data_IF_871853123744
#
_entry.id   IF_871853123744
#
_cell.length_a   1.000
_cell.length_b   1.000
_cell.length_c   1.000
_cell.angle_alpha   90.00
_cell.angle_beta   90.00
_cell.angle_gamma   90.00
#
_symmetry.space_group_name_H-M   'P 1'
#
loop_
_entity.id
_entity.type
_entity.pdbx_description
1 polymer ?
#
# COMPACT_ATOMS: atom_id res chain seq x y z
N UNK A 1 8.24 -52.60 5.47
CA UNK A 1 7.29 -51.34 5.54
C UNK A 1 7.76 -50.40 6.85
N UNK A 2 8.85 -50.87 7.36
CA UNK A 2 9.58 -49.43 8.41
C UNK A 2 10.08 -48.30 7.83
N UNK A 3 10.67 -48.63 6.84
CA UNK A 3 11.49 -47.63 6.14
C UNK A 3 11.00 -46.50 4.98
N UNK A 4 10.05 -46.61 5.02
CA UNK A 4 9.29 -45.41 4.25
C UNK A 4 8.47 -44.22 5.40
N UNK A 5 8.16 -45.44 6.77
CA UNK A 5 7.50 -43.96 7.95
C UNK A 5 8.66 -43.00 8.08
N UNK A 6 9.91 -43.81 8.41
CA UNK A 6 11.26 -42.99 9.02
C UNK A 6 11.31 -41.42 7.76
N UNK A 7 11.01 -42.00 6.45
CA UNK A 7 11.29 -40.58 5.46
C UNK A 7 10.43 -39.80 5.72
N UNK A 8 9.20 -39.74 5.64
CA UNK A 8 7.92 -39.26 5.60
C UNK A 8 8.29 -38.10 7.02
N UNK A 9 8.91 -38.64 8.23
CA UNK A 9 8.87 -37.82 9.42
C UNK A 9 10.42 -36.88 9.41
N UNK A 10 11.33 -37.09 8.72
CA UNK A 10 12.12 -36.35 8.68
C UNK A 10 12.33 -35.00 7.83
N UNK A 11 10.88 -35.14 6.67
CA UNK A 11 10.68 -34.53 5.27
C UNK A 11 10.14 -33.42 6.33
N UNK A 12 8.68 -33.59 7.27
CA UNK A 12 8.04 -32.73 8.04
C UNK A 12 8.86 -31.88 9.11
N UNK A 13 9.41 -32.45 9.82
CA UNK A 13 10.69 -31.48 10.71
C UNK A 13 11.48 -30.88 9.84
N UNK A 14 12.19 -31.01 8.57
CA UNK A 14 12.94 -29.82 7.11
C UNK A 14 11.73 -28.74 6.99
N UNK A 15 10.72 -29.50 6.73
CA UNK A 15 9.15 -28.18 6.43
C UNK A 15 9.11 -27.41 7.60
N UNK A 16 8.56 -28.18 8.65
CA UNK A 16 8.49 -27.04 9.93
C UNK A 16 9.92 -26.22 10.28
N UNK A 17 11.03 -26.72 9.63
CA UNK A 17 12.16 -25.66 10.18
C UNK A 17 12.07 -24.80 9.64
N UNK A 18 11.85 -24.85 8.43
CA UNK A 18 11.53 -23.87 7.10
C UNK A 18 10.75 -22.93 7.13
N UNK A 19 9.56 -23.63 7.64
CA UNK A 19 8.91 -22.81 7.85
C UNK A 19 8.72 -21.55 9.28
N UNK A 20 9.26 -22.32 10.17
CA UNK A 20 9.66 -21.71 11.27
C UNK A 20 10.76 -20.21 10.77
N UNK A 21 11.62 -20.71 10.60
CA UNK A 21 12.98 -19.81 9.96
C UNK A 21 12.41 -18.29 9.27
N UNK A 22 11.19 -18.76 8.17
CA UNK A 22 10.69 -17.89 7.50
C UNK A 22 9.85 -16.77 8.29
N UNK A 23 8.92 -17.96 9.23
CA UNK A 23 7.96 -17.06 10.04
C UNK A 23 8.86 -16.14 11.16
N UNK A 24 10.51 -16.44 11.59
CA UNK A 24 11.15 -15.28 12.29
C UNK A 24 11.75 -14.30 11.74
N UNK A 25 12.29 -14.48 10.33
CA UNK A 25 12.52 -14.05 9.58
C UNK A 25 11.77 -12.39 9.26
N UNK A 26 10.11 -13.28 9.13
CA UNK A 26 8.88 -12.11 8.82
C UNK A 26 8.60 -11.10 10.26
N UNK A 27 8.50 -11.90 11.08
CA UNK A 27 8.70 -11.22 12.65
C UNK A 27 10.10 -10.22 13.21
N UNK A 28 11.22 -10.65 12.53
CA UNK A 28 12.05 -9.52 12.79
C UNK A 28 12.09 -8.17 12.01
N UNK A 29 11.94 -8.89 10.75
CA UNK A 29 12.12 -7.28 9.81
C UNK A 29 10.35 -6.36 10.42
N UNK A 30 9.37 -7.59 10.95
CA UNK A 30 8.69 -5.89 11.47
C UNK A 30 8.93 -5.52 12.51
N UNK A 31 9.84 -6.18 13.77
CA UNK A 31 10.44 -5.44 14.68
C UNK A 31 11.05 -4.39 14.42
N UNK A 32 12.05 -4.54 13.50
CA UNK A 32 12.97 -3.56 13.20
C UNK A 32 12.27 -2.27 12.40
N UNK A 33 11.40 -2.72 11.26
CA UNK A 33 10.66 -1.51 11.07
C UNK A 33 9.58 -1.03 11.96
N UNK A 34 9.08 -1.44 13.15
CA UNK A 34 8.29 -0.86 13.86
C UNK A 34 9.04 -0.20 14.94
N UNK A 35 10.42 -0.99 15.25
CA UNK A 35 11.73 0.44 16.47
C UNK A 35 12.25 0.98 15.62
N UNK A 36 12.36 1.20 14.43
CA UNK A 36 12.29 2.35 13.26
C UNK A 36 11.58 3.50 13.29
N UNK A 37 10.46 3.55 13.59
CA UNK A 37 9.15 4.18 13.57
C UNK A 37 10.05 5.35 14.59
N UNK A 38 9.62 6.32 13.82
CA UNK A 38 10.46 7.91 14.98
C UNK A 38 9.07 8.07 15.96
N UNK A 39 9.58 8.80 16.77
CA UNK A 39 8.07 9.00 17.69
C UNK A 39 7.39 10.37 17.03
N UNK A 40 7.72 10.87 15.67
CA UNK A 40 7.13 11.77 15.42
C UNK A 40 6.06 10.76 14.21
N UNK A 41 6.93 9.94 13.36
CA UNK A 41 6.18 8.34 12.85
C UNK A 41 4.36 8.44 13.99
N UNK A 42 4.50 7.66 15.17
CA UNK A 42 3.92 7.30 15.46
C UNK A 42 2.38 8.56 15.81
N UNK A 43 3.32 9.95 16.18
CA UNK A 43 2.32 10.89 16.63
C UNK A 43 1.37 11.28 15.20
N UNK A 44 1.81 11.36 13.94
CA UNK A 44 2.00 11.36 12.67
C UNK A 44 0.46 10.36 11.97
N UNK A 45 0.67 9.49 12.55
CA UNK A 45 -0.13 8.08 12.37
C UNK A 45 -1.34 8.19 12.92
N UNK A 46 -0.84 8.71 14.52
CA UNK A 46 -2.22 9.02 15.51
C UNK A 46 -3.52 9.96 14.96
N UNK A 47 -2.70 11.51 14.90
CA UNK A 47 -3.45 12.72 14.79
C UNK A 47 -3.82 12.18 13.38
N UNK A 48 -3.11 11.66 12.30
CA UNK A 48 -3.73 11.41 10.93
C UNK A 48 -5.37 10.68 11.09
N UNK A 49 -5.07 9.77 11.99
CA UNK A 49 -6.41 8.45 12.25
C UNK A 49 -7.46 9.35 12.85
N UNK A 50 -6.80 10.05 13.65
CA UNK A 50 -8.05 11.21 14.36
C UNK A 50 -8.89 11.85 13.44
N UNK A 51 -7.90 12.78 12.91
CA UNK A 51 -8.47 13.82 11.65
C UNK A 51 -9.27 13.28 10.22
N UNK A 52 -9.17 11.81 10.12
CA UNK A 52 -10.15 11.29 9.13
C UNK A 52 -11.40 10.63 10.04
N UNK A 53 -11.63 10.45 11.34
CA UNK A 53 -12.41 9.63 12.16
C UNK A 53 -13.49 10.82 12.38
N UNK A 54 -14.68 10.32 12.34
CA UNK A 54 -16.09 11.24 12.95
C UNK A 54 -16.19 11.63 14.29
N UNK A 55 -15.28 11.64 15.22
CA UNK A 55 -15.99 12.01 16.52
C UNK A 55 -14.89 13.06 16.80
N UNK A 56 -13.63 13.78 15.53
CA UNK A 56 -12.94 14.86 15.83
C UNK A 56 -14.02 15.93 14.87
N UNK A 57 -15.17 15.85 13.70
CA UNK A 57 -16.10 16.65 13.10
C UNK A 57 -17.22 17.04 14.65
N UNK A 58 -17.26 16.05 15.12
CA UNK A 58 -18.70 16.35 16.42
C UNK A 58 -17.74 17.45 17.31
N UNK A 59 -16.55 16.56 17.82
CA UNK A 59 -15.28 17.77 18.84
C UNK A 59 -15.76 19.21 18.28
N UNK A 60 -15.37 19.56 17.37
CA UNK A 60 -15.04 20.80 17.04
C UNK A 60 -16.65 21.37 16.44
N UNK A 61 -17.54 20.75 16.04
CA UNK A 61 -19.26 21.57 16.19
C UNK A 61 -19.43 21.49 17.35
N UNK A 62 -19.25 20.82 18.08
CA UNK A 62 -19.71 21.13 20.04
C UNK A 62 -18.44 22.73 20.74
N UNK A 63 -17.46 22.13 20.68
CA UNK A 63 -16.23 23.71 20.52
C UNK A 63 -16.33 24.84 19.74
N UNK A 64 -16.92 25.03 18.89
CA UNK A 64 -17.01 26.05 18.40
C UNK A 64 -18.66 26.58 18.20
N UNK A 65 -19.53 25.60 18.11
CA UNK A 65 -20.96 25.99 18.45
C UNK A 65 -21.05 26.57 20.15
N UNK A 66 -20.15 26.06 21.03
CA UNK A 66 -20.40 26.39 22.53
C UNK A 66 -19.62 27.97 22.47
N UNK A 67 -18.37 27.95 21.48
CA UNK A 67 -18.19 28.90 21.81
C UNK A 67 -18.76 30.29 21.23
N UNK A 68 -19.72 30.18 20.15
CA UNK A 68 -20.56 30.88 19.54
C UNK A 68 -21.95 31.30 20.48
N UNK A 69 -22.07 30.28 21.04
CA UNK A 69 -23.32 30.30 22.12
C UNK A 69 -22.91 30.87 23.17
N UNK A 70 -21.76 31.61 24.15
CA UNK A 70 -21.38 31.73 25.00
C UNK A 70 -21.04 33.40 24.45
N UNK A 71 -20.43 33.68 23.16
CA UNK A 71 -20.06 34.92 22.70
C UNK A 71 -21.45 35.39 22.39
N UNK A 72 -22.69 34.62 22.18
CA UNK A 72 -23.98 35.72 21.62
C UNK A 72 -24.69 35.83 23.22
N UNK A 73 -24.27 35.45 24.18
CA UNK A 73 -24.54 35.47 25.85
C UNK A 73 -26.12 35.12 25.66
N UNK A 74 -26.39 34.07 24.89
CA UNK A 74 -27.25 33.29 25.12
C UNK A 74 -27.00 32.00 26.65
N UNK A 75 -25.78 31.89 26.67
CA UNK A 75 -25.44 31.02 27.62
C UNK A 75 -24.51 32.01 28.33
N UNK A 76 -25.08 31.89 29.98
CA UNK A 76 -24.61 33.18 30.68
C UNK A 76 -23.22 32.33 31.55
N UNK A 77 -22.09 31.73 31.40
CA UNK A 77 -21.40 31.25 31.58
C UNK A 77 -20.31 32.01 31.62
N UNK A 78 -19.91 32.64 30.66
CA UNK A 78 -18.63 33.70 30.69
C UNK A 78 -18.84 35.44 30.34
N UNK A 79 -18.60 36.22 30.65
CA UNK A 79 -18.37 37.68 29.86
C UNK A 79 -18.34 37.27 28.46
N UNK A 80 -18.87 38.15 27.50
CA UNK A 80 -18.72 38.30 25.61
C UNK A 80 -16.96 38.54 25.99
N UNK A 81 -16.01 37.66 25.27
CA UNK A 81 -14.76 38.21 25.10
C UNK A 81 -14.46 38.13 23.67
N UNK A 82 -15.41 37.47 22.85
CA UNK A 82 -15.11 38.08 21.37
C UNK A 82 -16.38 38.10 20.90
N UNK A 83 -17.06 39.38 20.83
CA UNK A 83 -17.75 39.77 20.37
C UNK A 83 -17.78 39.94 18.56
N UNK A 84 -19.03 39.68 17.95
CA UNK A 84 -19.27 39.35 16.15
C UNK A 84 -18.22 40.87 15.55
N UNK A 85 -17.08 40.80 14.70
CA UNK A 85 -17.31 39.26 14.07
C UNK A 85 -16.32 38.26 14.28
N UNK A 86 -16.02 37.66 15.46
CA UNK A 86 -15.24 36.56 15.99
C UNK A 86 -13.65 36.59 15.47
N UNK A 87 -13.36 37.51 16.02
CA UNK A 87 -11.79 37.93 15.31
C UNK A 87 -11.16 36.24 15.97
N UNK A 88 -10.98 36.60 17.19
CA UNK A 88 -10.56 35.22 18.23
C UNK A 88 -10.38 33.89 17.47
N UNK A 89 -12.12 33.49 16.93
CA UNK A 89 -12.33 32.16 16.80
C UNK A 89 -11.68 32.12 15.36
N UNK A 90 -12.14 33.45 14.55
CA UNK A 90 -11.35 33.51 13.10
C UNK A 90 -9.92 32.80 12.59
N UNK A 91 -8.80 33.48 13.85
CA UNK A 91 -7.84 33.37 13.87
C UNK A 91 -7.35 31.90 14.27
N UNK A 92 -7.98 31.19 15.17
CA UNK A 92 -7.79 29.91 15.74
C UNK A 92 -8.16 28.74 14.59
N UNK A 93 -9.30 29.17 13.62
CA UNK A 93 -9.77 28.51 12.66
C UNK A 93 -8.57 28.17 11.59
N UNK A 94 -8.45 29.73 11.42
CA UNK A 94 -7.03 29.73 10.16
C UNK A 94 -6.08 28.86 10.64
N UNK A 95 -5.38 29.26 11.72
CA UNK A 95 -4.25 28.06 12.10
C UNK A 95 -4.88 26.88 12.43
N UNK A 96 -5.99 26.17 12.37
CA UNK A 96 -6.13 24.62 12.60
C UNK A 96 -6.19 24.06 11.30
N UNK A 97 -6.85 25.15 9.89
CA UNK A 97 -7.08 24.50 8.71
C UNK A 97 -5.74 24.56 8.51
N UNK A 98 -4.49 24.95 8.34
CA UNK A 98 -3.49 24.86 7.72
C UNK A 98 -2.48 23.60 8.40
N UNK A 99 -2.57 23.40 10.57
CA UNK A 99 -2.56 22.42 10.25
C UNK A 99 -3.01 20.85 9.81
N UNK A 100 -4.51 20.90 9.70
CA UNK A 100 -5.08 20.35 9.20
C UNK A 100 -4.91 19.61 7.46
N UNK A 101 -4.71 20.90 6.69
CA UNK A 101 -4.43 20.69 5.69
C UNK A 101 -2.70 19.67 5.81
N UNK A 102 -1.78 20.26 6.53
CA UNK A 102 -0.51 19.68 6.29
C UNK A 102 -0.02 18.50 6.50
N UNK A 103 -1.63 17.59 7.64
CA UNK A 103 -1.57 16.71 8.67
C UNK A 103 -2.60 15.87 6.93
N UNK A 104 -3.32 16.37 6.50
CA UNK A 104 -3.78 15.32 5.39
C UNK A 104 -3.00 15.64 4.19
N UNK A 105 -1.96 16.32 3.95
CA UNK A 105 -0.87 16.01 2.94
C UNK A 105 0.23 15.00 3.42
N UNK A 106 0.47 14.66 4.29
CA UNK A 106 1.22 14.09 4.92
C UNK A 106 0.77 12.39 4.95
N UNK A 107 -0.61 12.32 5.49
CA UNK A 107 -1.16 11.04 5.16
C UNK A 107 -1.70 10.96 3.34
N UNK A 108 -1.69 11.43 2.72
CA UNK A 108 -2.03 11.35 1.12
C UNK A 108 -0.19 10.86 0.62
N UNK A 109 0.69 11.23 1.02
CA UNK A 109 2.15 11.07 0.80
C UNK A 109 2.21 9.34 1.46
N UNK A 110 1.89 9.59 2.19
CA UNK A 110 2.32 8.26 2.57
C UNK A 110 1.31 6.81 2.55
N UNK A 111 0.12 7.47 1.66
CA UNK A 111 -1.09 6.66 0.76
C UNK A 111 -0.96 6.47 -0.11
N UNK A 112 0.27 7.46 -1.31
CA UNK A 112 0.42 7.53 -2.42
C UNK A 112 1.52 6.17 -2.38
N UNK A 113 3.02 6.32 -1.15
CA UNK A 113 4.01 5.72 -1.32
C UNK A 113 3.89 3.88 -1.08
N UNK A 114 2.56 3.95 -0.10
CA UNK A 114 1.67 2.52 -0.36
C UNK A 114 1.16 1.71 -1.12
N UNK A 115 0.58 2.81 -2.03
CA UNK A 115 -0.29 2.43 -2.89
C UNK A 115 1.04 2.19 -4.64
N UNK A 116 2.10 2.91 -4.76
CA UNK A 116 3.02 2.87 -5.28
C UNK A 116 4.09 1.21 -5.37
N UNK A 117 4.15 1.31 -4.20
CA UNK A 117 5.21 -0.34 -3.08
C UNK A 117 3.73 -1.69 -4.06
N UNK A 118 2.72 -1.44 -4.18
CA UNK A 118 1.84 -2.16 -4.08
C UNK A 118 1.92 -2.40 -5.59
N UNK A 119 1.77 -1.18 -6.53
CA UNK A 119 1.76 -1.55 -8.10
C UNK A 119 2.95 -2.30 -8.82
N UNK A 120 4.25 -1.85 -7.73
CA UNK A 120 5.54 -2.73 -8.36
C UNK A 120 5.23 -4.14 -7.90
N UNK A 121 4.56 -4.17 -7.03
CA UNK A 121 4.42 -6.13 -7.01
C UNK A 121 3.56 -6.47 -7.63
N UNK A 122 2.42 -5.98 -7.72
CA UNK A 122 1.12 -6.56 -8.93
C UNK A 122 1.76 -6.40 -10.20
N UNK A 123 2.41 -5.13 -10.30
CA UNK A 123 3.28 -5.83 -11.53
C UNK A 123 4.33 -6.53 -11.85
N UNK A 124 5.41 -7.12 -10.77
CA UNK A 124 6.06 -8.30 -10.62
C UNK A 124 5.51 -9.90 -11.02
N UNK A 125 4.14 -9.53 -10.13
CA UNK A 125 3.19 -11.05 -10.28
C UNK A 125 2.81 -11.29 -11.30
N UNK A 126 2.42 -10.09 -12.07
CA UNK A 126 1.57 -10.30 -13.62
C UNK A 126 2.56 -10.71 -14.30
N UNK A 127 3.90 -10.55 -14.69
CA UNK A 127 4.76 -10.65 -15.36
C UNK A 127 5.26 -12.20 -14.82
N UNK A 128 5.64 -12.26 -13.80
CA UNK A 128 5.93 -13.84 -13.13
C UNK A 128 4.55 -14.88 -14.02
N UNK A 129 3.46 -14.18 -13.96
CA UNK A 129 2.39 -15.10 -14.01
C UNK A 129 2.28 -15.40 -15.74
N UNK A 130 2.61 -14.42 -16.03
CA UNK A 130 2.76 -14.39 -17.63
C UNK A 130 4.03 -15.34 -18.11
N UNK A 131 4.71 -15.23 -17.35
CA UNK A 131 6.34 -16.03 -17.63
C UNK A 131 5.56 -17.95 -17.19
N UNK A 132 4.59 -17.91 -16.28
CA UNK A 132 4.01 -19.07 -16.16
C UNK A 132 3.41 -19.77 -17.04
N UNK A 133 2.43 -18.67 -17.72
CA UNK A 133 1.69 -19.31 -18.64
C UNK A 133 2.16 -19.59 -19.86
N UNK A 134 3.15 -19.02 -20.33
CA UNK A 134 4.12 -19.45 -21.85
C UNK A 134 4.76 -20.58 -21.50
N UNK A 135 5.16 -21.07 -20.06
CA UNK A 135 5.01 -22.53 -20.25
C UNK A 135 4.64 -23.40 -20.21
N UNK A 136 3.43 -23.53 -19.55
CA UNK A 136 2.12 -23.86 -19.27
C UNK A 136 1.73 -24.26 -20.56
N UNK A 137 1.78 -23.65 -21.82
CA UNK A 137 1.26 -23.31 -23.22
C UNK A 137 2.76 -24.52 -24.58
N UNK A 138 3.70 -24.06 -23.69
CA UNK A 138 4.78 -24.45 -24.16
C UNK A 138 4.71 -26.52 -24.20
N UNK A 139 4.45 -26.61 -22.70
CA UNK A 139 4.28 -27.68 -22.47
C UNK A 139 3.03 -28.56 -23.05
N UNK A 140 1.86 -27.92 -22.97
CA UNK A 140 1.00 -28.75 -23.93
C UNK A 140 1.12 -28.64 -25.35
N UNK A 141 1.92 -27.73 -25.69
CA UNK A 141 2.09 -28.03 -27.70
C UNK A 141 3.44 -29.25 -27.51
N UNK A 142 4.18 -29.06 -26.64
CA UNK A 142 5.27 -30.32 -26.35
C UNK A 142 4.10 -31.72 -26.18
N UNK A 143 3.42 -31.75 -25.37
CA UNK A 143 2.19 -32.95 -25.31
C UNK A 143 1.36 -33.07 -26.63
N UNK A 144 0.84 -32.35 -27.22
CA UNK A 144 0.44 -32.21 -28.53
C UNK A 144 0.75 -32.96 -29.62
N UNK A 145 2.35 -33.00 -29.41
CA UNK A 145 2.98 -33.02 -30.62
C UNK A 145 3.12 -34.12 -30.59
N UNK A 146 3.60 -34.91 -29.21
CA UNK A 146 3.84 -35.99 -29.59
C UNK A 146 2.77 -37.33 -29.11
N UNK A 147 1.15 -36.66 -29.04
CA UNK A 147 0.30 -37.60 -29.25
C UNK A 147 -0.47 -37.30 -30.72
N UNK A 148 0.15 -36.29 -31.52
CA UNK A 148 0.12 -36.29 -32.94
C UNK A 148 -1.71 -35.79 -33.06
N UNK A 149 -2.20 -35.07 -31.92
CA UNK A 149 -3.27 -34.20 -32.13
C UNK A 149 -2.62 -32.93 -32.58
N UNK A 150 -4.11 -32.45 -34.11
CA UNK A 150 -3.72 -31.40 -34.60
C UNK A 150 -3.70 -30.06 -34.08
N UNK A 151 -2.84 -29.68 -33.40
CA UNK A 151 -3.27 -27.96 -32.61
C UNK A 151 -3.94 -27.45 -33.22
N UNK A 152 -5.19 -26.58 -32.81
CA UNK A 152 -6.03 -25.79 -33.85
C UNK A 152 -5.26 -24.27 -33.20
N UNK A 153 -4.93 -24.39 -34.40
CA UNK A 153 -4.43 -22.46 -35.39
C UNK A 153 -3.52 -21.30 -34.86
N UNK A 154 -2.79 -20.90 -35.93
CA UNK A 154 -2.04 -19.67 -35.24
C UNK A 154 -1.43 -19.03 -34.45
N UNK A 155 -2.76 -18.75 -33.49
CA UNK A 155 -3.09 -18.11 -32.38
C UNK A 155 -2.09 -18.62 -31.39
N UNK A 156 -2.47 -19.87 -30.86
CA UNK A 156 -1.62 -20.69 -29.97
C UNK A 156 -0.05 -20.29 -29.98
N UNK A 157 0.49 -20.07 -31.51
CA UNK A 157 1.74 -20.04 -32.17
C UNK A 157 1.97 -18.36 -31.61
N UNK A 158 1.54 -17.77 -31.86
CA UNK A 158 1.49 -16.32 -32.31
C UNK A 158 1.61 -15.84 -30.14
N UNK A 159 0.57 -16.60 -29.46
CA UNK A 159 1.07 -16.53 -27.96
C UNK A 159 2.03 -17.22 -27.10
N UNK A 160 2.70 -18.11 -27.71
CA UNK A 160 3.92 -18.81 -27.35
C UNK A 160 5.53 -18.54 -27.49
N UNK A 161 4.89 -17.36 -28.58
CA UNK A 161 6.31 -16.78 -29.69
C UNK A 161 6.57 -14.64 -29.16
N UNK A 162 5.03 -14.39 -28.68
CA UNK A 162 5.06 -12.94 -28.21
C UNK A 162 4.78 -12.83 -27.05
N UNK A 163 6.15 -13.05 -26.09
CA UNK A 163 6.21 -12.18 -24.58
C UNK A 163 7.77 -12.51 -24.63
N UNK A 164 8.68 -11.74 -25.20
CA UNK A 164 10.45 -11.87 -24.58
C UNK A 164 9.70 -10.45 -23.74
N UNK A 165 9.43 -10.82 -22.32
CA UNK A 165 9.05 -10.12 -21.02
C UNK A 165 10.47 -9.04 -20.91
N UNK A 166 11.14 -9.53 -21.60
CA UNK A 166 12.86 -8.91 -21.39
C UNK A 166 12.88 -7.48 -22.06
N UNK A 167 11.84 -7.55 -23.81
CA UNK A 167 11.87 -6.50 -24.82
C UNK A 167 10.62 -5.19 -24.44
N UNK A 168 9.85 -5.50 -23.49
CA UNK A 168 9.45 -5.29 -23.11
C UNK A 168 9.48 -4.57 -21.95
N UNK A 169 10.20 -4.84 -21.08
CA UNK A 169 10.96 -4.44 -19.81
C UNK A 169 12.43 -3.63 -20.40
N UNK A 170 12.83 -3.62 -21.25
CA UNK A 170 14.07 -2.70 -21.95
C UNK A 170 13.16 -1.74 -22.47
N UNK A 171 12.43 -2.27 -23.28
CA UNK A 171 11.56 -0.58 -23.92
C UNK A 171 11.10 0.33 -23.01
N UNK A 172 10.43 -0.41 -21.79
CA UNK A 172 9.56 0.61 -20.71
C UNK A 172 11.03 1.15 -20.18
N UNK A 173 12.54 0.64 -19.71
CA UNK A 173 13.37 1.24 -19.42
C UNK A 173 13.55 2.53 -19.93
N UNK A 174 13.71 2.16 -21.18
CA UNK A 174 14.41 3.09 -22.58
C UNK A 174 13.36 4.64 -22.27
N UNK A 175 12.02 3.99 -22.20
CA UNK A 175 11.15 5.09 -22.48
C UNK A 175 11.10 5.95 -20.86
N UNK A 176 11.24 5.11 -20.16
CA UNK A 176 11.33 6.03 -18.64
C UNK A 176 12.20 6.84 -17.86
N UNK A 177 13.86 6.39 -18.87
CA UNK A 177 14.92 6.69 -18.74
C UNK A 177 14.73 8.12 -18.90
N UNK A 178 15.10 9.36 -18.09
CA UNK A 178 14.93 10.86 -18.53
C UNK A 178 15.60 10.90 -19.63
N UNK A 179 15.31 11.48 -20.61
CA UNK A 179 16.07 12.28 -21.97
C UNK A 179 16.66 13.29 -21.19
N UNK A 180 17.89 13.23 -20.95
CA UNK A 180 18.68 14.41 -20.61
C UNK A 180 18.81 15.50 -21.12
N UNK A 181 18.55 16.68 -20.64
CA UNK A 181 17.93 18.04 -21.26
C UNK A 181 19.22 18.52 -21.98
N UNK A 182 19.36 18.16 -23.24
CA UNK A 182 19.62 19.04 -24.49
C UNK A 182 18.56 20.75 -23.80
N UNK A 183 19.50 21.41 -23.47
CA UNK A 183 19.50 22.96 -23.83
C UNK A 183 20.19 23.81 -22.83
#
# INVERSE_FOLDING_TARGET
MRAVCTCVNSNQEALASAVRRNIDAIVRMEADYTRQRSCSDRIADSIGDFSGSMPFVVLHIVFYGTWILVNLGIVRVAPRFDPFPFMLLSMVVGVEAIFLSTFVLMKQKRMSQRADERAHLDLQINLLAEREMTLVLQMLQGISTKLGVPTVDEEVKELAEETPLEVVAEELQKAMAPEGGEN
#
